data_IF_917277602753
#
_entry.id   IF_917277602753
#
_cell.length_a   1.000
_cell.length_b   1.000
_cell.length_c   1.000
_cell.angle_alpha   90.00
_cell.angle_beta   90.00
_cell.angle_gamma   90.00
#
_symmetry.space_group_name_H-M   'P 1'
#
loop_
_entity.id
_entity.type
_entity.pdbx_description
1 polymer ?
#
# COMPACT_ATOMS: atom_id res chain seq x y z
N UNK A 1 -22.43 -9.46 -13.18
CA UNK A 1 -21.05 -10.61 -12.82
C UNK A 1 -21.15 -9.99 -10.88
N UNK A 2 -21.22 -10.98 -10.55
CA UNK A 2 -20.91 -10.89 -8.72
C UNK A 2 -19.34 -11.23 -8.75
N UNK A 3 -18.57 -9.80 -8.96
CA UNK A 3 -17.10 -10.28 -8.83
C UNK A 3 -16.37 -9.43 -7.61
N UNK A 4 -17.26 -10.04 -6.38
CA UNK A 4 -16.29 -9.60 -5.16
C UNK A 4 -15.50 -10.99 -4.52
N UNK A 5 -14.94 -10.43 -3.46
CA UNK A 5 -14.01 -11.67 -2.84
C UNK A 5 -14.70 -12.77 -1.92
N UNK A 6 -15.74 -12.48 -1.70
CA UNK A 6 -16.69 -13.34 -1.02
C UNK A 6 -17.05 -15.17 -2.34
N UNK A 7 -17.07 -13.94 -3.34
CA UNK A 7 -17.14 -15.25 -4.22
C UNK A 7 -16.43 -16.04 -4.62
N UNK A 8 -16.55 -18.17 -4.51
CA UNK A 8 -15.72 -18.92 -4.24
C UNK A 8 -14.67 -18.87 -5.60
N UNK A 9 -15.17 -18.70 -6.99
CA UNK A 9 -14.98 -18.68 -8.23
C UNK A 9 -13.50 -17.44 -8.34
N UNK A 10 -13.83 -16.21 -7.58
CA UNK A 10 -12.75 -15.10 -7.66
C UNK A 10 -11.92 -15.95 -6.47
N UNK A 11 -12.19 -15.84 -5.66
CA UNK A 11 -11.18 -16.78 -4.94
C UNK A 11 -10.32 -17.75 -5.20
N UNK A 12 -11.01 -18.86 -5.57
CA UNK A 12 -10.20 -19.76 -6.28
C UNK A 12 -9.26 -19.23 -7.21
N UNK A 13 -9.68 -18.56 -8.76
CA UNK A 13 -9.06 -17.92 -9.58
C UNK A 13 -7.61 -16.96 -8.81
N UNK A 14 -7.93 -16.12 -8.23
CA UNK A 14 -6.83 -15.57 -7.32
C UNK A 14 -5.65 -16.33 -6.56
N UNK A 15 -6.45 -16.92 -5.70
CA UNK A 15 -5.37 -18.20 -5.83
C UNK A 15 -4.56 -19.40 -6.41
N UNK A 16 -5.18 -19.63 -7.38
CA UNK A 16 -4.72 -20.51 -8.52
C UNK A 16 -3.40 -19.63 -8.88
N UNK A 17 -3.61 -18.44 -9.67
CA UNK A 17 -2.81 -18.00 -10.55
C UNK A 17 -1.77 -17.22 -9.32
N UNK A 18 -2.04 -16.60 -7.66
CA UNK A 18 -0.77 -16.13 -6.98
C UNK A 18 0.21 -18.03 -7.48
N UNK A 19 -0.25 -18.94 -6.68
CA UNK A 19 0.33 -19.80 -6.24
C UNK A 19 1.26 -20.38 -8.04
N UNK A 20 0.31 -20.15 -8.89
CA UNK A 20 0.87 -20.44 -10.36
C UNK A 20 2.16 -19.61 -10.59
N UNK A 21 2.40 -18.25 -10.01
CA UNK A 21 3.56 -17.02 -9.97
C UNK A 21 4.55 -17.56 -8.81
N UNK A 22 4.13 -17.77 -7.87
CA UNK A 22 5.17 -18.61 -6.73
C UNK A 22 5.65 -19.95 -7.63
N UNK A 23 5.22 -20.16 -8.16
CA UNK A 23 6.04 -22.01 -8.75
C UNK A 23 6.58 -21.52 -10.17
N UNK A 24 6.16 -20.84 -10.81
CA UNK A 24 7.16 -20.62 -11.98
C UNK A 24 7.96 -19.55 -12.01
N UNK A 25 7.97 -18.47 -10.95
CA UNK A 25 8.71 -17.53 -11.15
C UNK A 25 9.63 -17.30 -9.79
N UNK A 26 9.59 -17.93 -8.44
CA UNK A 26 10.27 -18.32 -7.32
C UNK A 26 10.14 -16.67 -6.96
N UNK A 27 8.90 -15.91 -6.66
CA UNK A 27 9.65 -14.43 -6.51
C UNK A 27 10.21 -14.45 -5.16
N UNK A 28 11.26 -13.87 -4.60
CA UNK A 28 11.75 -13.25 -3.69
C UNK A 28 10.42 -12.22 -2.65
N UNK A 29 9.91 -11.28 -3.61
CA UNK A 29 8.92 -10.10 -3.39
C UNK A 29 7.59 -10.76 -3.82
N UNK A 30 6.48 -10.59 -3.07
CA UNK A 30 4.90 -10.76 -3.93
C UNK A 30 4.24 -10.19 -3.11
N UNK A 31 3.86 -9.21 -4.13
CA UNK A 31 2.50 -8.07 -3.90
C UNK A 31 1.63 -8.73 -3.76
N UNK A 32 0.60 -8.80 -3.02
CA UNK A 32 -0.91 -9.92 -3.07
C UNK A 32 -1.88 -8.31 -3.89
N UNK A 33 -1.64 -7.25 -3.31
CA UNK A 33 -2.33 -6.03 -3.70
C UNK A 33 -2.16 -4.94 -3.49
N UNK A 34 -2.40 -4.02 -4.29
CA UNK A 34 -1.76 -2.32 -4.65
C UNK A 34 -2.83 -1.84 -3.77
N UNK A 35 -2.26 -1.11 -2.87
CA UNK A 35 -2.92 0.16 -1.92
C UNK A 35 -4.20 -0.30 -1.15
N UNK A 36 -4.17 -1.28 -0.73
CA UNK A 36 -5.18 -1.70 -0.09
C UNK A 36 -6.11 -0.91 0.76
N UNK A 37 -5.67 0.19 1.42
CA UNK A 37 -6.67 1.08 1.58
C UNK A 37 -7.17 1.54 1.73
N UNK A 38 -6.87 2.42 0.58
CA UNK A 38 -7.70 2.76 -0.26
C UNK A 38 -9.28 1.99 -1.02
N UNK A 39 -8.90 0.56 -1.48
CA UNK A 39 -10.19 -0.49 -1.52
C UNK A 39 -10.95 -0.68 -0.45
N UNK A 40 -9.95 -0.74 1.09
CA UNK A 40 -10.85 -0.65 2.05
C UNK A 40 -11.62 0.67 2.71
N UNK A 41 -11.73 1.83 2.53
CA UNK A 41 -12.04 2.89 2.36
C UNK A 41 -13.52 2.63 2.15
N UNK A 42 -13.49 1.97 0.43
CA UNK A 42 -14.15 2.29 -0.90
C UNK A 42 -15.13 1.30 -0.58
N UNK A 43 -14.40 0.55 -0.23
CA UNK A 43 -15.40 -1.06 -0.07
C UNK A 43 -15.33 -1.77 0.88
N UNK A 44 -15.55 -1.24 1.91
CA UNK A 44 -15.04 -1.81 3.54
C UNK A 44 -16.27 -3.23 3.49
N UNK A 45 -17.32 -3.62 3.51
CA UNK A 45 -17.78 -4.78 3.45
C UNK A 45 -17.15 -5.85 2.30
N UNK A 46 -16.48 -5.55 1.23
CA UNK A 46 -15.69 -6.74 0.54
C UNK A 46 -14.33 -6.73 0.78
N UNK A 47 -13.72 -6.01 1.43
CA UNK A 47 -12.23 -5.34 2.06
C UNK A 47 -12.15 -6.83 2.98
N UNK A 48 -13.35 -7.05 4.29
CA UNK A 48 -13.14 -8.13 4.87
C UNK A 48 -12.75 -9.49 4.22
N UNK A 49 -13.94 -9.99 3.08
CA UNK A 49 -13.73 -10.71 2.22
C UNK A 49 -12.10 -10.80 1.77
N UNK A 50 -11.54 -9.97 1.05
CA UNK A 50 -10.39 -9.83 0.73
C UNK A 50 -9.20 -10.08 1.72
N UNK A 51 -9.02 -9.54 3.01
CA UNK A 51 -8.35 -9.53 4.22
C UNK A 51 -8.36 -11.58 4.52
N UNK A 52 -9.38 -11.67 4.69
CA UNK A 52 -9.66 -13.77 4.40
C UNK A 52 -9.07 -14.38 3.62
N UNK A 53 -9.22 -13.21 2.44
CA UNK A 53 -8.51 -14.66 1.33
C UNK A 53 -6.55 -14.43 1.66
N UNK A 54 -6.59 -12.90 1.85
CA UNK A 54 -5.33 -12.99 1.94
C UNK A 54 -4.88 -13.88 3.05
N UNK A 55 -5.08 -13.76 3.94
CA UNK A 55 -4.79 -14.65 4.81
C UNK A 55 -4.49 -16.24 4.59
N UNK A 56 -5.20 -16.52 3.34
CA UNK A 56 -5.40 -17.82 3.24
C UNK A 56 -4.49 -18.22 2.04
N UNK A 57 -4.32 -17.13 1.14
CA UNK A 57 -3.24 -17.21 0.54
C UNK A 57 -1.81 -16.96 0.73
N UNK A 58 -2.16 -16.20 1.97
CA UNK A 58 -0.50 -15.93 2.64
C UNK A 58 0.12 -17.88 3.18
N UNK A 59 -0.55 -18.31 4.33
CA UNK A 59 -0.58 -19.46 4.22
C UNK A 59 -0.45 -20.60 3.37
N UNK A 60 -0.89 -20.57 2.28
CA UNK A 60 0.05 -21.48 1.20
C UNK A 60 0.68 -21.17 0.61
N UNK A 61 1.04 -19.77 0.06
CA UNK A 61 2.40 -19.51 -0.29
C UNK A 61 3.55 -19.73 0.55
N UNK A 62 3.53 -19.72 2.02
CA UNK A 62 4.76 -19.65 2.71
C UNK A 62 4.54 -21.24 3.23
N UNK A 63 3.85 -22.23 2.95
CA UNK A 63 3.84 -23.50 2.87
C UNK A 63 4.42 -24.34 1.15
N UNK A 64 4.91 -23.31 0.42
CA UNK A 64 5.15 -23.58 -1.04
C UNK A 64 6.66 -23.35 -0.99
N UNK A 65 6.90 -21.53 -0.81
CA UNK A 65 8.03 -21.04 -0.72
C UNK A 65 7.92 -20.08 0.85
N UNK A 66 8.56 -20.87 1.67
CA UNK A 66 8.55 -20.59 2.72
C UNK A 66 10.29 -19.00 2.71
N UNK A 67 10.58 -19.04 1.77
CA UNK A 67 11.18 -17.69 1.58
C UNK A 67 10.73 -16.44 1.32
N UNK A 68 9.69 -16.89 0.27
CA UNK A 68 9.17 -15.58 -0.50
C UNK A 68 8.56 -14.69 0.41
N UNK A 69 8.41 -13.43 0.50
CA UNK A 69 8.17 -12.16 1.39
C UNK A 69 6.94 -11.68 0.85
N UNK A 70 5.77 -12.08 1.91
CA UNK A 70 4.61 -11.22 0.81
C UNK A 70 3.67 -10.35 1.89
N UNK A 71 3.37 -9.21 0.68
CA UNK A 71 3.03 -8.20 1.21
C UNK A 71 1.38 -7.52 0.57
N UNK A 72 0.81 -6.71 1.13
CA UNK A 72 -0.03 -5.52 0.04
C UNK A 72 1.13 -4.22 0.27
N UNK A 73 0.78 -3.61 -0.46
CA UNK A 73 0.48 -1.74 -0.23
C UNK A 73 -0.31 -1.25 0.27
N UNK A 74 0.39 0.16 0.73
CA UNK A 74 -0.25 1.06 1.51
C UNK A 74 -0.25 2.27 0.85
N UNK A 75 -1.57 3.29 0.38
CA UNK A 75 -0.86 4.43 0.08
C UNK A 75 -0.95 5.24 0.87
N UNK A 76 0.33 6.20 1.24
CA UNK A 76 0.86 6.94 2.82
C UNK A 76 0.03 8.14 2.85
N UNK A 77 -0.73 8.95 1.77
CA UNK A 77 -0.94 9.97 1.82
C UNK A 77 -2.69 9.59 2.11
N UNK A 78 -3.15 8.65 1.95
CA UNK A 78 -4.40 8.13 2.22
C UNK A 78 -4.60 7.72 3.84
N UNK A 79 -3.50 6.78 4.20
CA UNK A 79 -3.19 6.17 5.78
C UNK A 79 -3.05 7.61 6.27
N UNK A 80 -2.53 8.90 5.88
CA UNK A 80 -2.31 9.99 6.90
C UNK A 80 -3.63 10.89 6.72
N UNK A 81 -4.62 10.83 6.29
CA UNK A 81 -5.50 11.85 6.48
C UNK A 81 -5.36 12.73 5.39
N UNK A 82 -4.48 12.57 4.28
CA UNK A 82 -4.00 13.72 3.36
C UNK A 82 -4.22 14.01 1.92
N UNK A 83 -5.40 13.10 1.43
CA UNK A 83 -5.82 13.05 0.22
C UNK A 83 -7.10 13.88 -0.18
N UNK A 84 -6.63 15.53 -0.73
CA UNK A 84 -7.68 15.86 -1.21
C UNK A 84 -8.73 15.69 -1.85
N UNK A 85 -9.69 16.31 -1.10
CA UNK A 85 -11.22 15.70 -1.02
C UNK A 85 -11.16 13.98 -0.20
N UNK A 86 -10.38 13.53 0.51
CA UNK A 86 -10.83 12.53 1.27
C UNK A 86 -12.48 12.14 1.65
N UNK A 87 -13.46 11.58 1.54
CA UNK A 87 -14.64 11.67 1.71
C UNK A 87 -14.67 10.90 3.31
N UNK A 88 -13.70 10.18 3.72
CA UNK A 88 -13.37 9.65 4.94
C UNK A 88 -13.63 10.98 5.92
N UNK A 89 -13.14 12.05 5.65
CA UNK A 89 -12.97 12.84 6.72
C UNK A 89 -12.21 13.48 7.89
N UNK A 90 -11.56 12.35 8.22
CA UNK A 90 -10.68 12.25 8.95
C UNK A 90 -9.37 13.49 9.10
N UNK A 91 -8.80 13.45 10.27
CA UNK A 91 -7.67 14.11 11.06
C UNK A 91 -6.61 14.38 10.14
N UNK A 92 -6.14 14.89 9.56
CA UNK A 92 -4.85 15.54 9.07
C UNK A 92 -3.74 14.80 9.66
N UNK A 93 -2.62 14.10 9.32
CA UNK A 93 -1.92 13.48 10.40
C UNK A 93 -2.24 12.39 11.38
N UNK A 94 -3.92 12.12 11.59
CA UNK A 94 -4.11 10.82 12.03
C UNK A 94 -3.88 9.48 10.90
N UNK A 95 -2.90 8.70 11.73
CA UNK A 95 -2.48 7.89 10.58
C UNK A 95 -3.36 6.49 10.71
N UNK A 96 -4.34 5.64 10.20
CA UNK A 96 -5.21 4.77 10.33
C UNK A 96 -4.23 3.57 10.22
N UNK A 97 -3.52 3.41 11.39
CA UNK A 97 -3.07 2.05 11.53
C UNK A 97 -3.95 1.04 11.32
N UNK A 98 -4.89 0.85 12.08
CA UNK A 98 -6.28 -0.10 11.95
C UNK A 98 -5.90 -0.76 10.38
N UNK A 99 -6.15 0.15 9.18
CA UNK A 99 -6.14 -0.81 8.36
C UNK A 99 -4.45 -1.57 7.79
N UNK A 100 -3.56 -1.56 8.49
CA UNK A 100 -2.58 -2.20 8.45
C UNK A 100 -2.60 -3.23 9.48
N UNK A 101 -3.04 -2.81 10.79
CA UNK A 101 -3.09 -4.20 11.52
C UNK A 101 -3.58 -5.58 11.34
N UNK A 102 -4.74 -5.07 10.33
CA UNK A 102 -5.82 -6.11 9.82
C UNK A 102 -4.78 -7.40 8.86
N UNK A 103 -3.85 -6.90 8.67
CA UNK A 103 -2.89 -7.97 7.50
C UNK A 103 -2.15 -8.17 9.02
N UNK A 104 -1.53 -8.59 10.00
CA UNK A 104 -0.77 -8.44 11.08
C UNK A 104 -0.91 -10.30 11.58
N UNK A 105 -0.51 -11.33 11.83
CA UNK A 105 1.08 -11.35 11.38
C UNK A 105 1.81 -11.33 10.10
N UNK A 106 0.51 -11.90 8.98
CA UNK A 106 1.05 -12.34 7.60
C UNK A 106 2.10 -11.20 6.98
N UNK A 107 1.90 -10.15 7.30
CA UNK A 107 2.49 -8.96 6.67
C UNK A 107 4.09 -9.44 6.78
N UNK A 108 4.73 -9.93 5.75
CA UNK A 108 6.20 -10.14 5.70
C UNK A 108 7.32 -8.57 6.09
N UNK A 109 6.79 -8.01 5.02
CA UNK A 109 7.13 -6.17 5.34
C UNK A 109 6.27 -5.29 4.79
N UNK A 110 6.60 -4.10 5.63
CA UNK A 110 5.69 -3.10 5.51
C UNK A 110 6.03 -2.22 3.79
N UNK A 111 5.08 -2.27 3.31
CA UNK A 111 5.10 -1.60 1.66
C UNK A 111 4.70 -0.62 1.80
N UNK A 112 4.69 1.10 0.82
CA UNK A 112 3.84 2.04 1.31
C UNK A 112 4.41 2.32 -0.82
N UNK A 113 3.04 2.69 -1.41
CA UNK A 113 2.70 3.78 -2.05
C UNK A 113 2.90 5.29 -1.57
N UNK A 114 3.63 6.59 -2.33
CA UNK A 114 3.82 7.46 -1.67
C UNK A 114 3.67 8.79 -2.68
N UNK A 115 2.80 9.96 -3.07
CA UNK A 115 2.63 10.43 -4.09
C UNK A 115 2.10 11.68 -3.43
N UNK A 116 3.19 12.51 -2.54
CA UNK A 116 2.87 13.40 -1.84
C UNK A 116 2.00 14.52 -2.66
N UNK A 117 2.25 15.00 -3.92
CA UNK A 117 1.62 15.56 -5.10
C UNK A 117 0.50 16.07 -4.98
N UNK A 118 -0.44 14.91 -4.19
CA UNK A 118 -1.63 14.67 -3.64
C UNK A 118 -2.05 15.39 -2.66
N UNK A 119 -1.09 16.27 -1.63
CA UNK A 119 -1.21 16.79 -0.43
C UNK A 119 -0.34 17.95 -0.19
N UNK A 120 1.06 18.05 -1.22
CA UNK A 120 2.12 19.27 -1.15
C UNK A 120 1.63 19.89 -2.80
N UNK A 121 1.79 21.37 -2.93
CA UNK A 121 2.48 22.46 -3.46
C UNK A 121 3.62 22.19 -4.25
N UNK A 122 4.48 21.51 -3.19
CA UNK A 122 5.97 21.68 -3.66
C UNK A 122 6.33 20.34 -2.72
N UNK A 123 7.48 19.37 -3.72
CA UNK A 123 7.94 18.52 -2.60
C UNK A 123 8.94 19.39 -1.31
N UNK A 124 9.19 20.53 -1.49
CA UNK A 124 10.19 21.60 -0.22
C UNK A 124 9.19 21.66 1.19
N UNK A 125 7.68 21.07 0.81
CA UNK A 125 6.75 21.70 1.94
C UNK A 125 6.47 20.04 2.52
N UNK A 126 7.24 18.86 1.95
CA UNK A 126 6.94 17.70 2.86
C UNK A 126 7.69 17.75 4.10
N UNK A 127 7.06 17.44 5.33
CA UNK A 127 7.68 17.53 6.46
C UNK A 127 8.64 16.50 6.58
N UNK A 128 9.85 16.98 7.22
CA UNK A 128 11.55 16.24 7.43
C UNK A 128 10.69 14.80 7.94
N UNK A 129 9.92 14.63 8.67
CA UNK A 129 9.62 13.69 9.89
C UNK A 129 8.42 12.65 8.88
N UNK A 130 8.12 12.84 7.85
CA UNK A 130 7.19 12.44 7.50
C UNK A 130 6.81 10.79 7.26
N UNK A 131 7.73 10.63 7.01
CA UNK A 131 7.81 8.62 7.00
C UNK A 131 8.41 8.67 7.87
N UNK A 132 8.63 9.31 9.17
CA UNK A 132 9.41 8.65 10.45
C UNK A 132 8.23 7.95 11.35
N UNK A 133 6.85 8.15 11.61
CA UNK A 133 6.22 7.29 11.78
C UNK A 133 6.09 5.60 11.74
N UNK A 134 6.50 5.73 10.06
CA UNK A 134 6.75 4.30 9.70
C UNK A 134 7.81 3.51 10.48
N UNK A 135 9.17 4.17 10.35
CA UNK A 135 10.09 4.10 11.14
C UNK A 135 9.97 3.60 12.45
N UNK A 136 9.16 3.93 13.42
CA UNK A 136 8.87 4.00 14.55
C UNK A 136 8.14 3.10 14.93
N UNK A 137 6.85 2.48 14.14
CA UNK A 137 5.89 1.54 14.40
C UNK A 137 6.49 -0.21 14.63
N UNK A 138 7.24 -0.14 13.76
CA UNK A 138 7.31 -1.59 13.27
C UNK A 138 8.94 -1.84 13.09
N UNK A 139 9.74 -2.94 13.69
CA UNK A 139 11.13 -3.59 13.09
C UNK A 139 10.82 -4.52 11.78
N UNK A 140 10.04 -4.30 10.91
CA UNK A 140 9.68 -5.09 9.86
C UNK A 140 10.74 -4.14 9.03
N UNK A 141 10.92 -4.91 7.55
CA UNK A 141 11.47 -4.14 6.20
C UNK A 141 10.77 -3.13 5.88
N UNK A 142 11.05 -1.83 6.02
CA UNK A 142 10.14 -0.67 5.29
C UNK A 142 10.79 -0.89 3.22
N UNK A 143 9.63 -0.74 2.89
CA UNK A 143 10.21 -0.58 1.17
C UNK A 143 8.96 0.48 0.59
N UNK A 144 9.25 1.18 -0.21
CA UNK A 144 8.15 2.13 -1.35
C UNK A 144 8.56 1.29 -2.17
N UNK A 145 6.71 0.67 -2.90
CA UNK A 145 6.72 -0.08 -3.74
C UNK A 145 6.33 1.07 -5.84
N UNK A 146 6.07 2.24 -4.94
CA UNK A 146 5.51 2.94 -5.63
C UNK A 146 5.92 4.45 -5.35
N UNK A 147 6.22 5.57 -6.02
CA UNK A 147 6.43 6.81 -5.58
C UNK A 147 7.11 8.00 -6.58
N UNK A 148 7.09 9.06 -6.12
CA UNK A 148 6.92 10.32 -7.27
C UNK A 148 6.30 11.43 -6.57
N UNK A 149 6.79 12.55 -7.41
CA UNK A 149 6.23 13.64 -7.94
C UNK A 149 6.18 14.06 -8.87
N UNK A 150 5.09 15.10 -9.52
CA UNK A 150 4.55 15.10 -10.73
C UNK A 150 6.26 16.34 -10.84
N UNK A 151 6.27 16.16 -12.37
CA UNK A 151 7.34 17.12 -13.27
C UNK A 151 6.84 18.87 -13.88
N UNK A 152 5.68 18.63 -13.82
CA UNK A 152 4.87 19.61 -14.38
C UNK A 152 3.37 20.04 -13.74
N UNK A 153 2.67 21.50 -13.37
CA UNK A 153 1.52 21.41 -13.41
C UNK A 153 0.48 20.55 -14.36
N UNK A 154 -0.39 19.37 -13.56
CA UNK A 154 -1.56 18.71 -14.21
C UNK A 154 -3.05 18.85 -13.68
N UNK A 155 -3.65 19.74 -13.44
CA UNK A 155 -4.92 19.94 -13.08
C UNK A 155 -4.98 20.97 -11.72
N UNK A 156 -5.31 19.80 -10.84
CA UNK A 156 -4.66 20.30 -9.09
C UNK A 156 -3.78 20.47 -8.45
N UNK A 157 -2.51 19.70 -9.15
CA UNK A 157 -1.20 18.83 -8.94
C UNK A 157 -0.81 20.13 -8.97
N UNK A 158 0.28 20.24 -8.61
CA UNK A 158 1.41 21.32 -8.69
C UNK A 158 2.93 20.73 -8.69
N UNK A 159 3.83 20.77 -9.63
CA UNK A 159 5.39 20.45 -9.20
C UNK A 159 5.89 20.76 -10.78
N UNK A 160 7.38 20.62 -10.54
CA UNK A 160 8.28 20.93 -11.32
C UNK A 160 9.09 19.68 -11.28
N UNK A 161 10.31 19.46 -12.27
CA UNK A 161 11.70 18.62 -12.28
C UNK A 161 12.39 18.89 -11.07
N UNK A 162 12.16 19.52 -10.29
CA UNK A 162 13.14 20.17 -9.27
C UNK A 162 12.52 19.09 -8.09
N UNK A 163 11.38 19.18 -8.05
CA UNK A 163 10.21 18.92 -6.71
C UNK A 163 9.92 17.08 -6.97
N UNK A 164 10.71 16.82 -8.24
CA UNK A 164 10.74 15.09 -7.94
C UNK A 164 12.11 15.02 -7.94
N UNK A 165 13.13 15.73 -7.69
CA UNK A 165 14.52 15.64 -7.15
C UNK A 165 14.59 15.93 -5.69
N UNK A 166 14.13 16.55 -5.20
CA UNK A 166 13.74 16.96 -3.81
C UNK A 166 12.48 15.88 -3.05
N UNK A 167 11.72 15.62 -3.88
CA UNK A 167 11.35 14.10 -2.83
C UNK A 167 11.86 13.37 -3.61
N UNK A 168 12.81 12.37 -4.09
CA UNK A 168 14.12 11.65 -4.15
C UNK A 168 14.74 11.49 -2.79
N UNK A 169 15.31 13.27 -2.80
CA UNK A 169 16.03 13.49 -1.80
C UNK A 169 15.22 13.28 0.35
N UNK A 170 14.19 13.62 0.13
CA UNK A 170 13.16 13.29 1.46
C UNK A 170 13.04 11.70 1.70
N UNK A 171 12.81 10.96 0.39
CA UNK A 171 12.28 9.41 0.62
C UNK A 171 13.66 8.78 1.27
N UNK A 172 14.63 9.75 0.92
CA UNK A 172 16.24 8.51 1.26
C UNK A 172 16.79 9.34 2.63
N UNK A 173 16.03 10.00 3.15
CA UNK A 173 17.01 10.53 4.78
C UNK A 173 16.03 9.92 5.37
#
# INVERSE_FOLDING_TARGET
>A
WDSNFANPDVRAAFTNHTLRIVREFHPRYLGLASEINTYMDTYPKDAQNFISLYHEVYAKIKAEAPDTQVFVTFQWEDLNNLFIGDPSGGTPYQIKWELVEVFEPNLDLWVISSYPFAAFDSASEIPADYYTPLLTRTDKLLAVAEGGFTSREDGPFHGNEQDQVDYLNAIHT
#
